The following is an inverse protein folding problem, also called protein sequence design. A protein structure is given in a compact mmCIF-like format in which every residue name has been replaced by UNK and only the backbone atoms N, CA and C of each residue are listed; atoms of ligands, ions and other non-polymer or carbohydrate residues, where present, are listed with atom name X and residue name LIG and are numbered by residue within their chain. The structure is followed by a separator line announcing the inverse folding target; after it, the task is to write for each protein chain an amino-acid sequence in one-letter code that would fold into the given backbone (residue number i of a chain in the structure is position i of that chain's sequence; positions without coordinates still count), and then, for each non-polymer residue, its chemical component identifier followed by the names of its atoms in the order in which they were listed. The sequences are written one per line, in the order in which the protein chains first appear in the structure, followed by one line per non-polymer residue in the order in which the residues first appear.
data_IF_781213651539
#
_entry.id   IF_781213651539
#
_cell.length_a   1.000
_cell.length_b   1.000
_cell.length_c   1.000
_cell.angle_alpha   90.00
_cell.angle_beta   90.00
_cell.angle_gamma   90.00
#
_symmetry.space_group_name_H-M   'P 1'
#
loop_
_entity.id
_entity.type
_entity.pdbx_description
1 polymer ?
#
# COMPACT_ATOMS: atom_id res chain seq x y z
N UNK A 1 -13.47 1.18 6.03
CA UNK A 1 -13.14 2.60 5.96
C UNK A 1 -13.97 3.25 7.66
N UNK A 2 -13.59 4.17 7.27
CA UNK A 2 -14.01 5.54 8.55
C UNK A 2 -15.35 5.87 8.17
N UNK A 3 -16.35 6.06 7.43
CA UNK A 3 -17.02 6.54 6.98
C UNK A 3 -17.88 6.05 5.96
N UNK A 4 -19.14 6.30 5.91
CA UNK A 4 -20.08 6.45 4.79
C UNK A 4 -20.26 7.44 3.80
N UNK A 5 -20.55 7.04 2.23
CA UNK A 5 -20.30 8.12 1.54
C UNK A 5 -21.35 7.56 0.65
N UNK A 6 -21.72 8.22 -0.29
CA UNK A 6 -22.63 7.91 -1.21
C UNK A 6 -22.51 9.07 -2.75
N UNK A 7 -22.46 8.27 -3.94
CA UNK A 7 -22.16 8.66 -5.11
C UNK A 7 -22.85 8.73 -5.89
N UNK A 8 -22.90 8.97 -7.00
CA UNK A 8 -24.15 8.69 -8.38
C UNK A 8 -25.46 8.90 -8.29
N UNK A 9 -26.26 8.08 -8.68
CA UNK A 9 -27.75 8.12 -8.87
C UNK A 9 -27.99 7.10 -7.77
N UNK A 10 -28.31 6.78 -6.77
CA UNK A 10 -29.06 5.89 -5.67
C UNK A 10 -30.25 6.05 -5.80
N UNK A 11 -31.20 4.86 -5.41
CA UNK A 11 -32.59 5.15 -4.93
C UNK A 11 -32.63 5.74 -3.80
N UNK A 12 -34.00 6.07 -2.82
CA UNK A 12 -34.32 6.94 -1.47
C UNK A 12 -33.52 5.87 -0.34
N UNK A 13 -33.97 4.28 -1.04
CA UNK A 13 -34.19 3.31 0.39
C UNK A 13 -33.10 2.20 -0.46
N UNK A 14 -32.45 1.72 -0.27
CA UNK A 14 -31.58 0.41 0.09
C UNK A 14 -32.37 -0.56 -0.27
N UNK A 15 -32.29 -1.61 -1.81
CA UNK A 15 -33.31 -2.73 -2.20
C UNK A 15 -34.24 -2.55 -2.63
N UNK A 16 -34.65 -1.33 -3.50
CA UNK A 16 -35.53 -0.58 -3.56
C UNK A 16 -35.72 -0.83 -5.39
N UNK A 17 -36.31 -0.36 -5.93
CA UNK A 17 -36.44 -0.71 -7.34
C UNK A 17 -36.40 0.80 -8.09
N UNK A 18 -35.04 0.75 -8.64
CA UNK A 18 -34.30 1.60 -9.05
C UNK A 18 -34.43 1.41 -10.75
N UNK A 19 -34.65 2.41 -11.38
CA UNK A 19 -35.11 2.32 -12.94
C UNK A 19 -34.29 3.32 -13.63
N UNK A 20 -33.72 2.68 -14.77
CA UNK A 20 -33.49 3.48 -15.89
C UNK A 20 -34.06 4.79 -16.65
N UNK A 21 -34.06 5.43 -17.27
CA UNK A 21 -34.83 6.28 -17.80
C UNK A 21 -35.85 5.61 -19.10
N UNK A 22 -35.47 4.42 -19.24
CA UNK A 22 -36.46 3.70 -20.22
C UNK A 22 -37.28 2.45 -19.46
N UNK A 23 -36.99 2.92 -18.62
CA UNK A 23 -38.40 2.04 -17.11
C UNK A 23 -37.87 0.63 -17.08
N UNK A 24 -36.74 0.30 -17.15
CA UNK A 24 -35.96 -1.42 -16.94
C UNK A 24 -35.47 -0.67 -15.51
N UNK A 25 -34.60 -2.15 -15.00
CA UNK A 25 -34.28 -1.93 -13.90
C UNK A 25 -32.40 -2.04 -14.00
N UNK A 26 -32.05 -1.24 -12.73
CA UNK A 26 -30.18 -1.24 -12.82
C UNK A 26 -29.95 -2.36 -11.61
N UNK A 27 -29.45 -3.11 -11.80
CA UNK A 27 -28.99 -4.35 -11.01
C UNK A 27 -28.28 -4.21 -9.67
N UNK A 28 -28.34 -4.85 -8.41
CA UNK A 28 -27.44 -4.60 -6.91
C UNK A 28 -26.79 -5.25 -7.19
N UNK A 29 -25.26 -4.79 -6.60
CA UNK A 29 -24.37 -5.80 -6.15
C UNK A 29 -23.81 -5.04 -4.55
N UNK A 30 -24.04 -5.89 -3.76
CA UNK A 30 -23.81 -6.29 -2.63
C UNK A 30 -22.63 -6.42 -2.70
N UNK A 31 -21.25 -5.43 -2.45
CA UNK A 31 -19.71 -5.78 -1.74
C UNK A 31 -19.68 -5.86 -0.59
N UNK A 32 -19.37 -6.92 0.62
CA UNK A 32 -19.00 -6.79 1.67
C UNK A 32 -18.18 -7.62 2.02
N UNK A 33 -17.33 -7.18 3.11
CA UNK A 33 -16.61 -7.97 4.15
C UNK A 33 -16.95 -8.68 5.08
N UNK A 34 -15.93 -10.05 5.81
CA UNK A 34 -16.75 -10.66 6.85
C UNK A 34 -17.80 -11.40 6.51
N UNK A 35 -18.11 -11.96 5.39
CA UNK A 35 -19.15 -12.34 5.31
C UNK A 35 -20.82 -11.20 5.45
N UNK A 36 -20.39 -9.85 5.10
CA UNK A 36 -21.19 -8.94 5.20
C UNK A 36 -21.77 -8.85 6.76
N UNK A 37 -20.82 -8.80 7.40
CA UNK A 37 -20.89 -8.86 9.30
C UNK A 37 -19.88 -7.04 9.38
N UNK A 38 -18.72 -7.02 8.22
CA UNK A 38 -17.97 -5.25 8.80
C UNK A 38 -18.48 -4.60 7.47
N UNK A 39 -17.16 -4.11 7.24
CA UNK A 39 -18.01 -2.85 6.09
C UNK A 39 -18.44 -3.40 4.66
N UNK A 40 -19.05 -2.50 4.10
CA UNK A 40 -19.96 -3.03 2.90
C UNK A 40 -20.88 -1.85 2.22
N UNK A 41 -20.85 -1.91 0.76
CA UNK A 41 -21.07 -1.00 -0.04
C UNK A 41 -22.25 -1.62 -1.29
N UNK A 42 -23.09 -0.79 -1.74
CA UNK A 42 -24.35 -1.11 -2.47
C UNK A 42 -24.35 -0.27 -3.72
N UNK A 43 -23.39 -1.24 -4.89
CA UNK A 43 -23.87 -0.67 -6.01
C UNK A 43 -24.38 -1.13 -7.13
N UNK A 44 -25.25 -0.30 -8.39
CA UNK A 44 -26.01 -0.13 -8.95
C UNK A 44 -25.82 -0.18 -10.49
N UNK A 45 -25.45 -1.46 -11.28
CA UNK A 45 -25.26 -1.46 -12.50
C UNK A 45 -26.27 -1.49 -13.87
N UNK A 46 -25.81 -1.05 -14.50
CA UNK A 46 -26.33 -1.15 -16.29
C UNK A 46 -26.87 -2.15 -16.18
N UNK A 47 -25.50 -3.16 -16.13
CA UNK A 47 -25.32 -4.90 -16.92
C UNK A 47 -25.80 -5.59 -15.46
N UNK A 48 -25.73 -6.93 -15.89
CA UNK A 48 -25.90 -7.68 -14.94
C UNK A 48 -24.24 -7.83 -14.57
N UNK A 49 -24.04 -7.75 -13.12
CA UNK A 49 -22.78 -7.91 -12.64
C UNK A 49 -21.46 -9.18 -12.57
N UNK A 50 -22.96 -10.07 -12.70
CA UNK A 50 -22.31 -11.68 -12.55
C UNK A 50 -21.85 -12.19 -13.69
N UNK A 51 -21.77 -11.78 -14.99
CA UNK A 51 -22.13 -12.45 -16.23
C UNK A 51 -20.62 -12.07 -16.68
N UNK A 52 -20.06 -13.61 -17.05
CA UNK A 52 -19.05 -13.82 -17.66
C UNK A 52 -19.46 -14.16 -18.86
N UNK A 53 -17.88 -14.56 -20.41
CA UNK A 53 -18.32 -14.88 -21.61
C UNK A 53 -17.33 -16.14 -21.67
N UNK A 54 -16.19 -15.29 -21.05
CA UNK A 54 -15.12 -16.72 -21.30
C UNK A 54 -14.23 -16.53 -19.59
N UNK A 55 -13.67 -17.30 -19.51
CA UNK A 55 -12.79 -17.18 -19.04
C UNK A 55 -11.33 -18.50 -18.76
N UNK A 56 -10.35 -17.82 -18.56
CA UNK A 56 -9.17 -18.37 -18.97
C UNK A 56 -7.72 -18.26 -18.22
N UNK A 57 -6.83 -18.99 -18.19
CA UNK A 57 -5.66 -18.90 -17.14
C UNK A 57 -4.97 -17.97 -17.68
N UNK A 58 -4.59 -16.69 -16.51
CA UNK A 58 -3.58 -15.61 -16.71
C UNK A 58 -2.36 -15.87 -15.55
N UNK A 59 -1.57 -15.36 -16.27
CA UNK A 59 -0.09 -15.74 -15.96
C UNK A 59 0.50 -14.44 -15.03
N UNK A 60 0.63 -15.18 -13.87
CA UNK A 60 0.79 -13.67 -13.19
C UNK A 60 2.52 -13.33 -12.94
N UNK A 61 2.89 -12.04 -12.65
CA UNK A 61 4.34 -12.08 -12.36
C UNK A 61 4.68 -13.05 -11.02
N UNK A 62 6.04 -13.08 -10.98
CA UNK A 62 6.52 -14.03 -10.10
C UNK A 62 6.08 -13.71 -8.75
N UNK A 63 5.85 -15.18 -7.97
CA UNK A 63 5.56 -15.04 -6.77
C UNK A 63 6.42 -15.69 -5.53
N UNK A 64 7.23 -16.40 -6.12
CA UNK A 64 7.95 -17.32 -5.61
C UNK A 64 9.21 -16.46 -4.94
N UNK A 65 9.70 -16.88 -3.76
CA UNK A 65 10.30 -16.20 -2.71
C UNK A 65 11.69 -17.21 -1.99
N UNK A 66 12.33 -16.89 -1.28
CA UNK A 66 13.65 -17.76 -1.09
C UNK A 66 13.80 -16.80 0.61
N UNK A 67 14.19 -17.71 1.77
CA UNK A 67 14.47 -17.61 2.91
C UNK A 67 15.63 -16.60 3.14
N UNK A 68 15.55 -15.81 3.85
CA UNK A 68 16.59 -14.83 4.35
C UNK A 68 17.43 -15.17 4.92
N UNK A 69 18.32 -16.38 4.45
CA UNK A 69 19.25 -16.96 5.26
C UNK A 69 20.92 -16.79 4.45
N UNK A 70 22.10 -16.19 5.14
CA UNK A 70 21.60 -16.44 6.82
C UNK A 70 21.21 -14.98 6.99
N UNK A 71 20.54 -15.24 8.49
CA UNK A 71 19.58 -14.11 8.57
C UNK A 71 20.55 -13.26 8.97
N UNK A 72 20.16 -12.20 8.24
CA UNK A 72 20.72 -10.79 8.45
C UNK A 72 20.53 -9.68 8.43
N UNK A 73 20.25 -8.60 8.53
CA UNK A 73 19.77 -7.02 7.70
C UNK A 73 20.29 -7.10 6.29
N UNK A 74 18.96 -6.72 5.73
CA UNK A 74 19.27 -6.51 4.07
C UNK A 74 19.19 -5.03 3.82
N UNK A 75 20.28 -4.50 3.05
CA UNK A 75 19.49 -3.46 2.19
C UNK A 75 19.12 -3.41 0.94
N UNK A 76 17.85 -3.14 0.23
CA UNK A 76 17.79 -3.69 -1.06
C UNK A 76 17.43 -2.09 -1.73
N UNK A 77 17.91 -2.06 -3.01
CA UNK A 77 18.08 -0.80 -3.62
C UNK A 77 17.25 -0.75 -4.84
N UNK A 78 15.80 -0.36 -4.74
CA UNK A 78 14.79 -0.40 -5.88
C UNK A 78 14.58 -0.24 -6.97
N UNK A 79 15.19 1.41 -6.88
CA UNK A 79 15.75 1.75 -8.07
C UNK A 79 16.66 1.21 -9.16
N UNK A 80 17.38 0.30 -8.70
CA UNK A 80 18.30 -0.29 -9.59
C UNK A 80 17.63 -1.74 -10.43
N UNK A 81 16.28 -1.73 -10.02
CA UNK A 81 15.18 -3.05 -10.42
C UNK A 81 14.65 -2.59 -11.95
N UNK A 82 14.28 -1.58 -12.47
CA UNK A 82 13.95 -0.99 -13.06
C UNK A 82 14.74 0.33 -14.44
N UNK A 83 15.40 0.06 -15.98
CA UNK A 83 15.93 0.50 -16.91
C UNK A 83 14.55 1.69 -17.49
N UNK A 84 14.93 1.93 -18.76
CA UNK A 84 13.96 2.35 -19.36
C UNK A 84 12.92 2.22 -19.99
N UNK A 85 13.05 0.71 -19.67
CA UNK A 85 11.35 -0.02 -20.20
C UNK A 85 10.27 0.40 -19.37
N UNK A 86 10.16 1.40 -18.03
CA UNK A 86 8.98 1.61 -17.75
C UNK A 86 7.91 2.06 -18.69
N UNK A 87 8.18 2.75 -19.40
CA UNK A 87 7.34 3.81 -21.01
C UNK A 87 5.90 2.37 -21.22
N UNK A 88 6.76 1.21 -21.68
CA UNK A 88 5.65 0.20 -21.41
C UNK A 88 5.16 -0.83 -20.62
N UNK A 89 5.79 -0.89 -19.17
CA UNK A 89 5.66 -1.02 -18.38
C UNK A 89 4.52 -0.69 -17.29
N UNK A 90 2.73 -1.61 -16.66
CA UNK A 90 1.57 -0.72 -16.44
C UNK A 90 1.98 -1.43 -14.56
N UNK A 91 1.40 -1.04 -13.58
CA UNK A 91 1.25 -0.65 -12.46
C UNK A 91 1.12 -2.72 -11.71
N UNK A 92 0.31 -3.02 -12.46
CA UNK A 92 -0.04 -4.80 -12.17
C UNK A 92 0.66 -5.67 -12.88
N UNK A 93 0.93 -5.66 -14.37
CA UNK A 93 1.77 -6.60 -14.87
C UNK A 93 3.50 -6.19 -14.29
N UNK A 94 3.98 -5.19 -13.88
CA UNK A 94 5.46 -4.70 -13.84
C UNK A 94 5.63 -4.91 -13.06
N UNK A 95 4.84 -5.15 -11.62
CA UNK A 95 5.25 -5.59 -10.35
C UNK A 95 6.27 -6.63 -9.79
N UNK A 96 7.35 -6.20 -9.26
CA UNK A 96 8.21 -7.29 -9.16
C UNK A 96 8.15 -7.37 -7.44
N UNK A 97 8.50 -8.95 -6.87
CA UNK A 97 8.20 -9.09 -5.86
C UNK A 97 9.37 -8.85 -5.36
N UNK A 98 9.76 -7.95 -3.69
CA UNK A 98 10.48 -7.69 -3.23
C UNK A 98 10.66 -8.70 -2.03
N UNK A 99 9.58 -8.34 -1.16
CA UNK A 99 9.80 -9.42 0.24
C UNK A 99 8.37 -9.65 0.21
N UNK A 100 8.13 -11.18 0.76
CA UNK A 100 6.71 -11.57 1.14
C UNK A 100 6.59 -12.61 2.38
N UNK A 101 5.38 -12.65 2.90
CA UNK A 101 5.14 -14.09 3.77
C UNK A 101 3.61 -14.17 3.46
N UNK A 102 3.13 -14.91 4.23
CA UNK A 102 2.19 -15.60 4.26
C UNK A 102 0.74 -14.46 4.31
N UNK A 103 1.12 -13.44 5.12
CA UNK A 103 0.23 -12.04 5.33
C UNK A 103 0.47 -10.91 4.44
N UNK A 104 1.21 -10.47 4.21
CA UNK A 104 1.58 -9.54 3.03
C UNK A 104 2.99 -9.64 2.41
N UNK A 105 2.73 -9.06 0.92
CA UNK A 105 3.87 -9.44 -0.10
C UNK A 105 4.18 -7.40 -0.69
N UNK A 106 5.09 -7.53 -0.63
CA UNK A 106 5.47 -5.81 -0.97
C UNK A 106 6.51 -6.13 -2.19
N UNK A 107 5.79 -5.19 -3.26
CA UNK A 107 6.67 -5.09 -4.72
C UNK A 107 6.72 -3.75 -4.82
N UNK A 108 7.79 -4.10 -5.87
CA UNK A 108 7.85 -1.89 -6.33
C UNK A 108 7.80 -2.46 -8.06
N UNK A 109 7.37 -1.60 -8.53
CA UNK A 109 7.39 -1.14 -10.44
C UNK A 109 7.35 0.36 -10.18
N UNK A 110 7.86 0.68 -11.71
CA UNK A 110 8.00 2.08 -12.47
C UNK A 110 7.02 2.00 -13.62
N UNK A 111 6.17 2.71 -13.76
CA UNK A 111 5.15 2.34 -15.14
C UNK A 111 5.39 4.00 -16.02
N UNK A 112 4.76 3.80 -16.71
CA UNK A 112 4.20 4.61 -18.09
C UNK A 112 3.00 4.10 -18.79
N UNK A 113 2.80 3.11 -18.73
CA UNK A 113 1.49 2.49 -19.42
C UNK A 113 0.30 2.55 -18.90
N UNK A 114 -1.20 2.40 -19.14
CA UNK A 114 -2.15 2.28 -18.48
C UNK A 114 -2.36 0.72 -18.43
N UNK A 115 -2.64 0.37 -17.15
CA UNK A 115 -2.56 -1.10 -17.14
C UNK A 115 -4.04 -1.77 -17.54
N UNK A 116 -4.33 -3.13 -17.53
CA UNK A 116 -5.11 -3.47 -17.88
C UNK A 116 -6.48 -3.79 -16.56
N UNK A 117 -7.82 -3.83 -17.06
CA UNK A 117 -8.63 -4.11 -15.77
C UNK A 117 -8.22 -4.82 -15.13
N UNK A 118 -8.06 -4.97 -13.47
CA UNK A 118 -7.58 -5.71 -12.43
C UNK A 118 -8.49 -5.89 -11.25
N UNK A 119 -8.70 -7.06 -10.74
CA UNK A 119 -9.11 -7.23 -9.64
C UNK A 119 -8.25 -7.92 -8.42
N UNK A 120 -7.98 -7.43 -7.27
CA UNK A 120 -7.03 -8.38 -6.43
C UNK A 120 -8.06 -9.56 -5.39
N UNK A 121 -8.37 -10.60 -5.64
CA UNK A 121 -9.13 -11.40 -5.02
C UNK A 121 -8.55 -12.01 -3.50
N UNK A 122 -6.99 -11.48 -3.21
CA UNK A 122 -6.78 -12.05 -2.21
C UNK A 122 -6.99 -11.05 -1.00
N UNK A 123 -7.32 -9.79 -1.26
CA UNK A 123 -6.79 -9.20 0.03
C UNK A 123 -6.77 -7.41 -0.35
N UNK A 124 -6.59 -6.62 0.63
CA UNK A 124 -6.66 -5.49 0.18
C UNK A 124 -5.50 -5.50 -0.65
N UNK A 125 -5.05 -3.69 -1.51
CA UNK A 125 -4.11 -3.43 -1.64
C UNK A 125 -3.67 -1.67 -0.74
N UNK A 126 -2.49 -1.36 -0.58
CA UNK A 126 -1.94 -0.55 0.16
C UNK A 126 -0.85 -0.02 -0.95
N UNK A 127 -1.03 1.00 -1.71
CA UNK A 127 -0.04 1.31 -2.87
C UNK A 127 0.78 2.83 -2.89
N UNK A 128 1.64 2.87 -2.04
CA UNK A 128 2.34 4.17 -2.02
C UNK A 128 2.96 4.69 -3.04
N UNK A 129 2.61 5.79 -3.67
CA UNK A 129 3.22 6.69 -4.65
C UNK A 129 4.38 7.47 -4.21
N UNK A 130 5.24 6.89 -4.51
CA UNK A 130 6.87 7.18 -4.44
C UNK A 130 6.75 8.65 -5.45
N UNK A 131 6.69 8.70 -6.61
CA UNK A 131 6.77 9.61 -7.24
C UNK A 131 6.05 9.47 -8.59
N UNK A 132 5.67 10.48 -9.57
CA UNK A 132 4.23 10.86 -10.36
C UNK A 132 3.27 10.93 -10.38
N UNK A 133 2.37 10.69 -10.91
CA UNK A 133 1.05 10.91 -10.86
C UNK A 133 0.29 9.71 -11.91
N UNK A 134 -1.02 9.59 -11.49
CA UNK A 134 -2.36 8.99 -11.93
C UNK A 134 -3.14 9.14 -11.44
N UNK A 135 -4.66 8.56 -12.58
CA UNK A 135 -5.72 8.50 -12.55
C UNK A 135 -5.97 6.96 -12.12
N UNK A 136 -6.48 6.62 -10.61
CA UNK A 136 -6.88 5.37 -10.71
C UNK A 136 -8.88 5.21 -10.66
N UNK A 137 -8.93 4.31 -11.94
CA UNK A 137 -10.21 4.76 -12.14
C UNK A 137 -10.92 2.86 -11.94
N UNK A 138 -11.74 3.09 -11.08
CA UNK A 138 -12.68 2.27 -10.53
C UNK A 138 -13.77 2.02 -10.60
N UNK A 139 -14.52 0.53 -9.86
CA UNK A 139 -16.26 0.60 -10.19
C UNK A 139 -16.67 1.61 -9.24
N UNK A 140 -16.49 1.98 -8.39
CA UNK A 140 -16.18 3.66 -7.40
C UNK A 140 -16.52 4.81 -8.03
N UNK A 141 -15.48 4.83 -9.43
CA UNK A 141 -15.46 6.16 -9.73
C UNK A 141 -13.93 6.25 -10.00
N UNK A 142 -13.29 7.82 -9.87
CA UNK A 142 -11.86 7.86 -10.16
C UNK A 142 -10.88 8.63 -9.34
N UNK A 143 -10.20 8.21 -8.23
CA UNK A 143 -9.40 8.94 -7.93
C UNK A 143 -8.10 9.25 -8.55
N UNK A 144 -7.70 10.60 -8.24
CA UNK A 144 -6.53 10.93 -8.94
C UNK A 144 -5.39 11.32 -7.61
N UNK A 145 -4.32 10.41 -8.08
CA UNK A 145 -3.08 10.33 -6.74
C UNK A 145 -1.66 10.68 -7.30
N UNK A 146 -1.13 11.35 -6.73
CA UNK A 146 -0.07 11.71 -6.84
C UNK A 146 1.20 11.41 -5.99
N UNK A 147 2.30 11.67 -5.86
CA UNK A 147 3.93 12.01 -4.45
C UNK A 147 3.13 11.84 -3.38
N UNK A 148 3.29 11.12 -2.59
CA UNK A 148 2.85 10.64 -1.25
C UNK A 148 1.51 10.10 -1.08
N UNK A 149 1.12 10.22 -1.72
CA UNK A 149 -0.57 8.81 -1.61
C UNK A 149 -0.14 7.73 -1.65
N UNK A 150 -1.20 7.40 -0.19
CA UNK A 150 -1.38 6.17 -0.04
C UNK A 150 -2.60 6.01 -0.61
N UNK A 151 -2.58 5.05 -1.43
CA UNK A 151 -4.27 4.24 -2.37
C UNK A 151 -4.66 3.00 -1.72
N UNK A 152 -5.36 2.79 -0.82
CA UNK A 152 -5.93 1.91 -0.16
C UNK A 152 -7.37 1.25 -1.50
N UNK A 153 -7.07 0.13 -1.77
CA UNK A 153 -7.72 -0.77 -2.61
C UNK A 153 -8.65 -1.73 -1.91
N UNK A 154 -9.84 -1.54 -1.74
CA UNK A 154 -10.65 -2.79 -0.82
C UNK A 154 -10.50 -4.50 -1.81
N UNK A 155 -9.79 -5.18 -1.01
CA UNK A 155 -10.69 -6.82 -1.47
C UNK A 155 -11.60 -6.73 -3.21
N UNK A 156 -11.47 -7.70 -3.87
CA UNK A 156 -11.90 -7.59 -5.34
C UNK A 156 -12.87 -6.23 -5.97
N UNK A 157 -12.50 -5.18 -5.82
CA UNK A 157 -12.58 -3.69 -6.50
C UNK A 157 -11.86 -4.14 -7.62
N UNK A 158 -12.57 -4.50 -8.98
CA UNK A 158 -12.67 -3.74 -10.39
C UNK A 158 -11.51 -2.66 -10.84
N UNK A 159 -10.32 -2.23 -10.97
CA UNK A 159 -9.60 -0.78 -11.07
C UNK A 159 -8.72 -0.94 -12.10
N UNK A 160 -8.65 0.11 -12.84
CA UNK A 160 -6.59 -0.42 -13.91
C UNK A 160 -5.99 1.41 -13.05
N UNK A 161 -5.17 1.28 -12.98
CA UNK A 161 -4.24 2.58 -13.11
C UNK A 161 -4.00 3.71 -14.68
N UNK A 162 -4.23 4.45 -14.60
CA UNK A 162 -3.63 5.07 -15.86
C UNK A 162 -2.54 6.53 -15.57
N UNK A 163 -1.61 6.37 -15.56
CA UNK A 163 -0.34 7.40 -15.59
C UNK A 163 -0.67 8.63 -16.66
N UNK A 164 -0.52 9.88 -15.37
CA UNK A 164 -0.78 10.94 -16.38
C UNK A 164 0.24 12.28 -16.49
N UNK A 165 1.43 11.48 -15.94
CA UNK A 165 2.35 12.86 -15.57
C UNK A 165 3.67 12.37 -16.66
N UNK A 166 4.50 12.97 -17.44
CA UNK A 166 5.03 13.39 -18.11
C UNK A 166 6.43 12.41 -17.36
N UNK A 167 6.77 12.27 -16.54
CA UNK A 167 7.57 10.90 -16.00
C UNK A 167 7.24 9.49 -15.62
N UNK A 168 7.98 8.79 -14.81
CA UNK A 168 7.28 7.67 -14.30
C UNK A 168 6.83 7.61 -13.19
N UNK A 169 5.69 6.86 -13.02
CA UNK A 169 4.57 6.46 -11.63
C UNK A 169 5.39 4.82 -11.31
N UNK A 170 6.19 5.95 -10.00
CA UNK A 170 6.72 4.79 -9.01
C UNK A 170 6.19 4.61 -7.65
N UNK A 171 5.82 3.14 -7.93
CA UNK A 171 4.88 2.84 -6.75
C UNK A 171 5.54 1.71 -5.74
N UNK A 172 5.19 1.52 -4.55
CA UNK A 172 5.72 0.71 -3.31
C UNK A 172 4.14 0.01 -3.12
N UNK A 173 3.92 -1.34 -3.46
CA UNK A 173 3.21 -2.04 -4.00
C UNK A 173 3.01 -2.72 -2.13
N UNK A 174 1.93 -2.96 -1.07
CA UNK A 174 1.69 -3.52 0.13
C UNK A 174 0.37 -4.36 -0.45
N UNK A 175 0.30 -5.45 -0.34
CA UNK A 175 -0.36 -6.64 -0.99
C UNK A 175 -0.67 -7.46 0.31
N UNK A 176 -1.73 -7.16 0.99
CA UNK A 176 -2.19 -7.88 2.08
C UNK A 176 -3.04 -9.35 1.71
N UNK A 177 -3.05 -10.69 2.57
CA UNK A 177 -4.16 -11.34 2.85
C UNK A 177 -5.54 -11.29 3.69
N UNK A 178 -5.31 -9.83 3.94
CA UNK A 178 -6.70 -9.42 4.71
C UNK A 178 -7.04 -7.80 4.60
N UNK A 179 -7.74 -7.28 5.54
CA UNK A 179 -8.24 -6.40 5.36
C UNK A 179 -7.01 -5.18 5.82
N UNK A 180 -7.07 -3.71 5.15
CA UNK A 180 -6.18 -2.72 5.77
C UNK A 180 -7.03 -1.30 5.75
N UNK A 181 -6.99 -1.08 7.26
CA UNK A 181 -7.60 -0.39 7.80
C UNK A 181 -6.84 1.30 8.42
N UNK A 182 -7.70 2.21 9.04
CA UNK A 182 -6.27 2.84 9.57
C UNK A 182 -6.49 2.31 11.15
N UNK A 183 -5.87 2.65 12.55
CA UNK A 183 -5.30 1.65 13.16
C UNK A 183 -6.80 1.74 14.07
N UNK A 184 -6.94 0.56 14.94
CA UNK A 184 -8.04 0.16 15.67
C UNK A 184 -8.10 1.07 16.74
N UNK A 185 -6.66 1.87 17.10
CA UNK A 185 -5.77 2.88 18.28
C UNK A 185 -6.80 4.07 18.10
N UNK A 186 -6.93 4.41 16.86
CA UNK A 186 -7.65 5.76 16.52
C UNK A 186 -8.91 5.43 16.39
N UNK A 187 -9.57 4.74 16.12
CA UNK A 187 -10.82 4.51 16.12
C UNK A 187 -12.08 4.52 17.15
N UNK A 188 -13.23 4.88 17.39
CA UNK A 188 -13.66 4.82 18.38
C UNK A 188 -13.97 3.22 17.87
N UNK A 189 -15.57 2.69 19.16
CA UNK A 189 -15.89 1.45 18.30
C UNK A 189 -17.13 1.06 17.33
N UNK A 190 -17.18 2.44 16.83
CA UNK A 190 -18.08 3.20 15.57
C UNK A 190 -17.58 3.11 14.65
N UNK A 191 -15.93 3.00 14.30
CA UNK A 191 -14.81 3.00 13.33
C UNK A 191 -14.69 4.93 13.01
N UNK A 192 -15.32 5.81 13.63
CA UNK A 192 -14.85 7.34 13.48
C UNK A 192 -13.35 7.44 13.77
N UNK A 193 -12.48 7.96 13.49
CA UNK A 193 -11.19 8.20 13.96
C UNK A 193 -11.42 9.91 15.23
N UNK A 194 -10.73 9.25 16.34
CA UNK A 194 -10.68 9.84 17.60
C UNK A 194 -9.66 11.16 17.19
N UNK A 195 -9.88 12.03 18.21
CA UNK A 195 -9.75 13.86 17.61
C UNK A 195 -7.95 13.59 18.29
N UNK A 196 -7.72 12.51 18.40
CA UNK A 196 -5.79 12.63 19.35
C UNK A 196 -5.62 11.69 18.29
N UNK A 197 -6.09 11.14 16.84
CA UNK A 197 -5.68 10.90 15.50
C UNK A 197 -4.46 11.37 14.84
N UNK A 198 -3.53 11.08 14.49
CA UNK A 198 -2.63 11.96 13.17
C UNK A 198 -3.24 12.49 12.21
N UNK A 199 -4.51 12.12 12.14
CA UNK A 199 -5.57 12.52 10.53
C UNK A 199 -6.90 12.26 11.00
N UNK A 200 -7.51 12.69 9.87
CA UNK A 200 -8.92 12.34 9.87
C UNK A 200 -9.58 12.19 8.76
N UNK A 201 -10.58 12.27 8.66
CA UNK A 201 -11.93 11.17 7.57
C UNK A 201 -11.75 12.62 6.46
N UNK A 202 -11.27 13.96 6.70
CA UNK A 202 -11.17 15.03 6.01
C UNK A 202 -10.11 14.69 4.73
N UNK A 203 -8.87 13.68 5.27
CA UNK A 203 -7.83 13.92 5.10
C UNK A 203 -7.81 12.60 3.46
N UNK A 204 -8.84 11.84 4.29
CA UNK A 204 -9.19 10.32 3.44
C UNK A 204 -9.80 11.35 2.16
N UNK A 205 -9.60 11.04 0.76
CA UNK A 205 -9.93 11.67 -0.74
C UNK A 205 -10.86 10.21 -0.93
N UNK A 206 -12.01 9.93 -1.20
CA UNK A 206 -12.98 9.37 -1.85
C UNK A 206 -13.04 9.49 -3.75
N UNK A 207 -13.72 8.58 -3.93
CA UNK A 207 -13.73 8.50 -5.66
C UNK A 207 -14.77 9.66 -5.78
N UNK A 208 -14.46 10.05 -6.88
CA UNK A 208 -15.25 11.07 -8.21
C UNK A 208 -15.53 10.43 -9.26
N UNK A 209 -16.96 11.29 -9.60
CA UNK A 209 -17.77 10.35 -10.65
C UNK A 209 -19.14 10.39 -10.37
N UNK A 210 -20.04 9.01 -10.80
CA UNK A 210 -19.25 7.71 -11.71
C UNK A 210 -18.78 8.25 -12.58
N UNK A 211 -17.78 7.12 -13.21
CA UNK A 211 -17.32 6.53 -14.41
C UNK A 211 -18.49 5.54 -15.15
N UNK A 212 -18.53 5.90 -16.24
CA UNK A 212 -19.67 5.36 -16.70
C UNK A 212 -18.79 4.95 -18.47
N UNK A 213 -18.51 3.68 -18.94
CA UNK A 213 -18.28 3.46 -19.92
C UNK A 213 -18.58 2.21 -20.72
N UNK A 214 -18.72 2.66 -21.74
CA UNK A 214 -19.27 1.66 -22.66
C UNK A 214 -18.42 0.53 -23.37
N UNK A 215 -18.54 -0.60 -23.64
CA UNK A 215 -17.61 -1.30 -24.01
C UNK A 215 -17.97 -3.03 -23.84
N UNK A 216 -18.00 -3.81 -25.09
CA UNK A 216 -18.11 -5.49 -24.58
C UNK A 216 -17.20 -6.02 -25.19
N UNK A 217 -17.29 -6.97 -24.56
CA UNK A 217 -16.70 -8.58 -24.13
C UNK A 217 -15.36 -7.96 -23.53
N UNK A 218 -15.23 -7.08 -22.85
CA UNK A 218 -14.48 -6.63 -21.91
C UNK A 218 -13.12 -7.64 -21.06
N UNK A 219 -12.20 -7.83 -20.90
CA UNK A 219 -10.80 -8.41 -20.47
C UNK A 219 -10.82 -7.85 -18.71
N UNK A 220 -10.92 -8.68 -17.82
CA UNK A 220 -10.85 -7.97 -16.46
C UNK A 220 -9.93 -9.30 -15.63
N UNK A 221 -8.19 -9.24 -15.89
CA UNK A 221 -7.66 -9.85 -14.67
C UNK A 221 -7.86 -10.09 -13.68
N UNK A 222 -7.68 -11.22 -12.78
CA UNK A 222 -8.57 -11.58 -11.47
C UNK A 222 -6.94 -12.75 -10.57
N UNK A 223 -6.53 -11.53 -9.66
CA UNK A 223 -5.38 -12.65 -8.88
C UNK A 223 -6.21 -12.96 -8.01
N UNK A 224 -6.29 -14.71 -7.61
CA UNK A 224 -6.90 -15.22 -6.47
C UNK A 224 -5.72 -16.14 -5.96
N UNK A 225 -6.84 -16.98 -4.61
CA UNK A 225 -6.22 -18.17 -4.03
C UNK A 225 -6.90 -19.35 -5.12
N UNK A 226 -5.58 -20.38 -5.05
CA UNK A 226 -5.36 -21.56 -5.52
C UNK A 226 -4.86 -22.25 -5.05
N UNK A 227 -4.98 -23.82 -4.90
CA UNK A 227 -5.12 -24.86 -4.06
C UNK A 227 -3.36 -24.92 -4.07
N UNK A 228 -2.30 -24.55 -4.47
CA UNK A 228 -0.87 -25.03 -4.42
C UNK A 228 -0.89 -23.28 -4.79
N UNK A 229 -1.43 -21.86 -4.07
CA UNK A 229 -0.49 -20.93 -3.65
C UNK A 229 -1.72 -19.84 -4.77
N UNK A 230 -1.07 -18.58 -5.21
CA UNK A 230 -1.57 -18.10 -5.79
C UNK A 230 -1.82 -17.69 -7.32
N UNK A 231 -3.05 -17.66 -7.84
CA UNK A 231 -2.82 -17.77 -9.48
C UNK A 231 -4.04 -16.94 -10.10
N UNK A 232 -3.62 -16.74 -11.24
CA UNK A 232 -4.49 -15.91 -12.39
C UNK A 232 -5.55 -15.95 -12.83
N UNK A 233 -6.36 -15.89 -12.98
CA UNK A 233 -7.75 -15.44 -14.52
C UNK A 233 -7.84 -14.68 -15.02
N UNK A 234 -8.18 -14.44 -16.27
CA UNK A 234 -8.66 -13.49 -17.00
C UNK A 234 -9.93 -13.90 -17.51
N UNK A 235 -11.15 -12.96 -16.92
CA UNK A 235 -12.51 -13.25 -17.30
C UNK A 235 -12.67 -11.86 -18.32
N UNK A 236 -13.37 -12.99 -19.33
CA UNK A 236 -14.24 -11.88 -19.98
C UNK A 236 -15.61 -11.71 -19.91
N UNK A 237 -16.12 -10.25 -19.69
CA UNK A 237 -17.22 -9.87 -19.45
C UNK A 237 -18.10 -9.18 -20.46
N UNK A 238 -19.23 -9.19 -20.61
CA UNK A 238 -20.43 -9.28 -21.37
C UNK A 238 -20.02 -7.57 -22.07
N UNK A 239 -20.16 -6.56 -21.12
CA UNK A 239 -20.18 -5.00 -20.70
C UNK A 239 -19.16 -4.44 -19.93
N UNK A 240 -18.69 -3.16 -19.90
CA UNK A 240 -17.38 -2.74 -19.61
C UNK A 240 -18.13 -2.73 -17.76
N UNK A 241 -17.07 -2.85 -16.89
CA UNK A 241 -17.42 -3.37 -15.28
C UNK A 241 -17.40 -1.60 -15.27
N UNK A 242 -17.00 -0.55 -15.65
CA UNK A 242 -17.28 0.98 -14.90
C UNK A 242 -18.41 1.36 -15.72
N UNK A 243 -19.76 0.59 -15.15
CA UNK A 243 -21.11 0.85 -15.83
C UNK A 243 -22.06 1.37 -14.28
N UNK A 244 -21.46 1.30 -12.93
CA UNK A 244 -22.19 1.37 -12.17
C UNK A 244 -22.71 3.25 -12.31
N UNK A 245 -23.76 3.26 -12.33
CA UNK A 245 -24.69 4.83 -11.69
C UNK A 245 -24.14 5.60 -10.58
N UNK A 246 -24.35 4.46 -9.60
CA UNK A 246 -24.03 5.09 -8.46
C UNK A 246 -23.79 4.03 -7.11
N UNK A 247 -23.60 4.31 -5.83
CA UNK A 247 -23.04 3.39 -4.96
C UNK A 247 -23.78 4.40 -3.43
N UNK A 248 -23.57 3.59 -2.65
CA UNK A 248 -23.46 3.77 -1.32
C UNK A 248 -23.42 2.93 -0.35
N UNK A 249 -22.25 3.60 0.29
CA UNK A 249 -21.43 2.52 1.68
C UNK A 249 -20.24 2.78 2.30
N UNK A 250 -19.43 1.93 3.10
CA UNK A 250 -18.61 2.01 3.92
C UNK A 250 -16.82 1.58 3.08
N UNK A 251 -17.44 0.47 2.25
CA UNK A 251 -16.08 0.10 1.58
C UNK A 251 -15.75 0.41 -0.11
N UNK A 252 -14.95 1.47 -0.60
CA UNK A 252 -14.52 2.43 -1.36
C UNK A 252 -13.02 2.32 -1.35
N UNK A 253 -12.99 2.51 -2.50
CA UNK A 253 -10.84 2.50 -2.25
C UNK A 253 -10.93 4.56 -1.78
N UNK A 254 -9.81 4.55 -1.79
CA UNK A 254 -9.75 5.83 -1.37
C UNK A 254 -7.70 6.37 -1.08
N UNK A 255 -7.59 7.40 -1.04
CA UNK A 255 -6.48 7.85 -0.94
C UNK A 255 -5.99 8.93 0.01
N UNK A 256 -4.94 8.64 0.73
CA UNK A 256 -4.30 9.79 1.95
C UNK A 256 -3.25 10.18 1.58
N UNK A 257 -2.85 11.24 1.73
CA UNK A 257 -1.16 11.59 1.26
C UNK A 257 -0.61 11.73 2.78
N UNK A 258 0.33 11.43 2.69
CA UNK A 258 1.33 11.36 3.61
C UNK A 258 1.87 12.78 4.31
N UNK A 259 1.77 13.88 3.44
CA UNK A 259 2.10 15.20 4.06
C UNK A 259 0.65 15.49 5.04
N UNK A 260 -0.51 14.92 5.03
CA UNK A 260 -1.40 15.30 5.63
C UNK A 260 -1.67 14.41 7.33
N UNK A 261 -0.09 13.90 7.29
CA UNK A 261 -0.16 13.03 8.65
C UNK A 261 0.73 13.91 9.74
N UNK A 262 -0.09 14.43 10.79
CA UNK A 262 0.32 14.90 12.09
C UNK A 262 1.27 14.22 13.11
N UNK A 263 2.58 14.61 12.88
CA UNK A 263 3.38 13.78 13.95
C UNK A 263 3.01 14.33 15.26
N UNK A 264 3.09 13.01 16.02
CA UNK A 264 3.21 13.03 17.15
C UNK A 264 4.64 12.91 17.95
N UNK A 265 5.13 14.43 18.85
CA UNK A 265 5.86 14.61 19.17
C UNK A 265 6.12 15.04 21.21
N UNK A 266 6.85 14.45 21.68
CA UNK A 266 7.00 14.66 23.09
C UNK A 266 8.01 15.69 23.77
N UNK A 267 7.85 15.71 25.43
CA UNK A 267 9.33 16.02 25.81
C UNK A 267 10.10 14.71 25.89
N UNK A 268 9.42 13.40 25.74
CA UNK A 268 10.42 12.21 25.98
C UNK A 268 10.27 10.92 24.38
N UNK A 269 11.02 10.39 24.07
CA UNK A 269 10.94 9.79 23.22
C UNK A 269 9.20 9.10 22.85
N UNK A 270 8.68 9.25 22.01
CA UNK A 270 7.47 8.58 21.62
C UNK A 270 7.87 7.27 20.65
N UNK A 271 6.79 6.20 21.35
CA UNK A 271 6.91 4.96 20.88
C UNK A 271 6.82 4.53 19.50
N UNK A 272 7.17 3.63 18.50
CA UNK A 272 6.80 3.83 17.05
C UNK A 272 5.45 3.66 16.87
N UNK A 273 4.92 3.14 17.57
CA UNK A 273 3.10 3.00 17.56
C UNK A 273 2.29 4.50 17.14
N UNK A 274 2.88 5.81 17.83
CA UNK A 274 2.37 6.92 17.57
C UNK A 274 2.69 7.03 15.30
N UNK A 275 3.56 6.49 15.04
CA UNK A 275 4.20 6.83 13.79
C UNK A 275 2.48 5.87 12.44
N UNK A 276 2.20 5.14 13.49
CA UNK A 276 0.83 3.80 12.45
C UNK A 276 0.16 4.74 11.84
N UNK A 277 0.08 4.62 10.21
CA UNK A 277 -1.12 4.94 9.23
C UNK A 277 -2.29 3.97 8.87
N UNK A 278 -1.83 2.79 9.01
CA UNK A 278 -2.28 1.86 8.79
C UNK A 278 -1.95 0.47 9.19
N UNK A 279 -3.51 -0.68 9.62
CA UNK A 279 -2.66 -1.82 9.55
C UNK A 279 -3.89 -3.20 9.40
N UNK A 280 -3.31 -3.80 9.09
CA UNK A 280 -3.62 -5.36 8.50
C UNK A 280 -3.34 -6.51 9.49
N UNK A 281 -4.07 -7.53 9.10
CA UNK A 281 -3.61 -8.86 10.19
C UNK A 281 -2.21 -9.66 9.74
N UNK A 282 -2.07 -9.32 10.85
CA UNK A 282 -0.15 -10.05 11.37
C UNK A 282 0.46 -8.81 10.54
N UNK A 283 0.15 -7.71 10.26
CA UNK A 283 0.93 -6.14 9.87
C UNK A 283 0.80 -4.93 10.46
N UNK A 284 2.02 -4.01 10.21
CA UNK A 284 1.45 -2.55 10.50
C UNK A 284 1.92 -1.69 9.58
N UNK A 285 1.85 -0.85 9.19
CA UNK A 285 2.58 0.24 8.28
C UNK A 285 2.29 1.71 9.23
N UNK A 286 3.78 2.43 9.04
CA UNK A 286 3.59 3.61 9.85
C UNK A 286 4.64 4.25 9.21
N UNK A 287 4.48 5.76 9.25
CA UNK A 287 5.24 6.85 8.02
C UNK A 287 5.75 7.27 9.35
N UNK A 288 7.24 7.47 8.99
CA UNK A 288 8.06 8.65 9.20
C UNK A 288 7.63 9.73 8.53
N UNK A 289 7.85 11.02 8.93
CA UNK A 289 7.56 12.50 7.91
C UNK A 289 8.46 13.31 8.85
N UNK A 290 8.72 14.32 7.98
CA UNK A 290 9.30 16.00 8.61
C UNK A 290 8.89 16.02 10.17
N UNK A 291 9.34 16.19 10.94
CA UNK A 291 9.11 16.07 12.15
C UNK A 291 9.52 16.86 13.48
N UNK A 292 9.81 17.65 14.55
CA UNK A 292 10.43 18.43 15.49
C UNK A 292 10.40 17.06 16.41
N UNK A 293 11.96 16.63 16.76
CA UNK A 293 12.34 15.44 17.56
C UNK A 293 11.83 15.61 19.23
N UNK A 294 11.97 14.92 20.12
CA UNK A 294 12.18 15.04 21.69
C UNK A 294 12.65 15.87 21.92
N UNK A 295 11.54 17.03 22.98
CA UNK A 295 12.02 17.89 23.32
C UNK A 295 12.64 18.22 24.79
N UNK A 296 13.38 17.02 25.69
CA UNK A 296 14.08 17.01 26.79
C UNK A 296 15.14 17.74 26.81
N UNK A 297 15.69 18.51 27.68
CA UNK A 297 17.04 18.98 27.38
C UNK A 297 18.05 17.92 27.28
N UNK A 298 17.80 16.65 27.41
CA UNK A 298 18.49 16.10 27.51
C UNK A 298 18.59 14.45 26.83
N UNK A 299 17.52 15.10 25.67
CA UNK A 299 16.64 13.99 24.67
C UNK A 299 18.42 13.52 23.83
N UNK A 300 17.89 12.33 22.90
CA UNK A 300 19.42 11.93 22.29
C UNK A 300 17.68 11.97 20.87
N UNK A 301 17.96 12.76 19.80
CA UNK A 301 17.03 12.53 18.86
C UNK A 301 16.91 11.30 17.75
N UNK A 302 18.19 10.53 17.48
CA UNK A 302 17.97 9.60 17.35
C UNK A 302 17.22 8.68 17.89
N UNK A 303 16.52 7.43 17.49
CA UNK A 303 15.79 6.13 18.02
C UNK A 303 17.41 5.72 18.78
N UNK A 304 16.85 4.74 20.16
CA UNK A 304 17.90 3.76 20.35
C UNK A 304 17.90 2.44 19.85
N UNK A 305 19.06 2.04 19.58
CA UNK A 305 19.24 0.10 19.38
C UNK A 305 17.92 -0.34 19.93
N UNK A 306 17.47 -1.23 19.26
CA UNK A 306 16.17 -1.65 19.68
C UNK A 306 15.94 -3.59 19.22
N UNK A 307 15.28 -4.12 19.35
CA UNK A 307 14.75 -5.54 18.98
C UNK A 307 13.53 -5.93 18.59
N UNK A 308 13.12 -5.82 17.54
CA UNK A 308 11.79 -6.38 17.42
C UNK A 308 12.00 -8.02 17.58
N UNK A 309 11.07 -8.15 18.73
CA UNK A 309 11.47 -9.60 19.37
C UNK A 309 10.33 -10.48 18.54
N UNK A 310 9.77 -10.19 18.14
CA UNK A 310 8.23 -11.01 17.20
C UNK A 310 8.00 -10.38 16.24
N UNK A 311 8.70 -9.24 15.48
CA UNK A 311 8.17 -8.70 13.97
C UNK A 311 9.49 -8.47 12.98
N UNK A 312 9.42 -8.92 11.78
CA UNK A 312 10.56 -8.34 11.03
C UNK A 312 9.99 -6.74 10.70
N UNK A 313 10.82 -5.96 10.41
CA UNK A 313 11.14 -4.00 10.03
C UNK A 313 11.05 -4.23 9.02
N UNK A 314 10.46 -3.26 7.76
CA UNK A 314 10.47 -3.11 6.49
C UNK A 314 11.05 -1.60 6.57
N UNK A 315 12.08 -0.94 6.37
CA UNK A 315 11.63 0.61 6.28
C UNK A 315 12.06 1.10 4.48
N UNK A 316 11.29 1.53 3.98
CA UNK A 316 11.23 2.22 2.53
C UNK A 316 11.61 3.52 2.71
N UNK A 317 12.62 3.68 1.65
CA UNK A 317 12.90 5.97 2.24
C UNK A 317 12.67 6.16 0.83
N UNK A 318 11.67 6.73 1.10
CA UNK A 318 10.74 7.50 0.47
C UNK A 318 11.59 8.84 0.23
N UNK A 319 12.51 9.94 1.16
CA UNK A 319 12.73 11.53 0.53
C UNK A 319 13.32 12.27 2.05
N UNK A 320 14.37 12.94 1.85
CA UNK A 320 14.39 13.79 3.19
C UNK A 320 15.96 13.28 3.57
N UNK A 321 16.47 13.23 4.33
CA UNK A 321 17.84 13.08 5.40
C UNK A 321 17.76 12.34 6.77
N UNK A 322 18.41 11.49 6.38
CA UNK A 322 18.39 9.88 7.02
C UNK A 322 19.44 9.40 8.31
N UNK A 323 19.40 10.83 8.67
CA UNK A 323 20.19 11.03 9.83
C UNK A 323 21.04 10.32 11.08
N UNK A 324 20.17 8.43 11.11
CA UNK A 324 20.50 7.55 11.64
C UNK A 324 20.67 6.55 10.75
N UNK A 325 21.03 6.44 9.42
CA UNK A 325 21.65 5.76 8.28
C UNK A 325 22.72 6.44 7.65
N UNK A 326 22.71 7.70 7.99
CA UNK A 326 24.40 7.82 7.49
C UNK A 326 25.39 7.06 7.26
N UNK A 327 26.09 6.61 6.31
CA UNK A 327 26.95 5.76 6.02
C UNK A 327 26.85 4.64 5.99
N UNK A 328 25.46 3.95 5.62
CA UNK A 328 25.00 2.67 5.55
C UNK A 328 24.74 2.50 3.75
N UNK A 329 25.03 4.11 3.14
CA UNK A 329 24.61 3.33 2.16
C UNK A 329 23.12 3.66 1.21
N UNK A 330 22.31 4.04 2.49
CA UNK A 330 21.00 4.48 2.39
C UNK A 330 20.67 5.67 1.61
N UNK A 331 19.65 5.29 0.69
CA UNK A 331 19.34 6.85 -0.01
C UNK A 331 17.92 6.70 -0.39
N UNK A 332 17.28 7.53 -0.95
CA UNK A 332 15.65 7.26 -1.60
C UNK A 332 15.75 5.92 -2.59
N UNK A 333 14.60 5.32 -2.67
CA UNK A 333 14.39 4.18 -2.93
C UNK A 333 15.33 2.93 -2.63
N UNK A 334 15.63 3.06 -1.11
CA UNK A 334 16.00 2.04 0.06
C UNK A 334 14.95 1.24 0.21
N UNK A 335 15.18 0.19 0.22
CA UNK A 335 14.41 -0.37 1.99
C UNK A 335 15.76 -1.67 2.66
N UNK A 336 15.49 -1.01 3.44
CA UNK A 336 16.25 -1.74 4.60
C UNK A 336 15.13 -3.10 5.16
N UNK A 337 15.38 -4.35 5.45
CA UNK A 337 14.89 -5.02 5.97
C UNK A 337 15.62 -5.44 7.24
N UNK A 338 15.31 -5.60 8.98
CA UNK A 338 15.86 -5.90 10.03
C UNK A 338 14.77 -7.11 10.47
N UNK A 339 15.17 -8.36 10.70
CA UNK A 339 14.77 -9.38 10.70
C UNK A 339 14.83 -9.32 12.52
N UNK A 340 13.29 -9.93 12.64
CA UNK A 340 13.05 -10.38 14.33
C UNK A 340 13.78 -11.12 15.12
N UNK A 341 14.17 -10.61 16.31
CA UNK A 341 15.19 -10.98 16.87
C UNK A 341 16.62 -10.38 16.49
N UNK A 342 16.85 -9.59 16.24
CA UNK A 342 18.11 -9.21 15.41
C UNK A 342 18.18 -7.35 16.32
N UNK A 343 19.08 -7.23 16.66
CA UNK A 343 19.28 -5.88 17.38
C UNK A 343 19.47 -5.13 15.78
N UNK A 344 19.26 -4.03 16.17
CA UNK A 344 19.64 -3.01 15.13
C UNK A 344 19.10 -1.34 15.64
N UNK A 345 19.77 -0.52 14.60
CA UNK A 345 19.47 1.11 15.31
C UNK A 345 20.44 1.61 14.40
N UNK A 346 20.53 2.94 14.36
CA UNK A 346 20.91 3.91 14.12
C UNK A 346 22.66 3.28 13.64
N UNK A 347 23.42 4.04 12.88
CA UNK A 347 24.91 3.65 12.30
C UNK A 347 25.42 4.56 13.21
N UNK A 348 27.19 3.94 13.42
CA UNK A 348 28.04 4.50 14.59
C UNK A 348 28.10 6.05 14.43
N UNK A 349 28.08 6.79 15.03
CA UNK A 349 28.35 8.30 15.82
C UNK A 349 27.25 8.78 15.31
N UNK A 350 25.76 8.29 15.32
CA UNK A 350 24.93 8.94 14.89
C UNK A 350 24.07 9.58 16.18
N UNK A 351 24.31 8.72 17.42
CA UNK A 351 23.69 9.49 18.72
C UNK A 351 25.03 10.81 18.51
N UNK A 352 25.51 10.90 18.87
CA UNK A 352 26.89 12.32 18.47
C UNK A 352 26.05 13.16 17.69
N UNK A 353 26.09 13.08 16.42
CA UNK A 353 25.79 14.11 15.83
C UNK A 353 24.45 14.40 15.66
N UNK A 354 23.32 13.74 16.37
CA UNK A 354 22.17 14.16 16.87
C UNK A 354 22.21 14.97 17.75
N UNK A 355 22.95 15.31 18.88
CA UNK A 355 22.76 16.22 19.85
C UNK A 355 22.26 17.59 19.51
N UNK A 356 21.36 18.14 19.69
CA UNK A 356 20.96 19.23 19.46
C UNK A 356 20.32 19.56 18.36
N UNK A 357 19.92 18.41 17.58
CA UNK A 357 18.53 18.41 16.21
C UNK A 357 17.80 18.89 16.99
N UNK A 358 16.83 19.92 16.46
CA UNK A 358 15.88 20.11 16.78
C UNK A 358 14.30 19.75 16.01
N UNK A 359 14.64 18.62 14.53
CA UNK A 359 13.86 18.87 13.63
C UNK A 359 14.49 17.83 12.71
N UNK A 360 13.75 16.54 12.65
CA UNK A 360 14.31 15.46 11.43
C UNK A 360 13.16 15.79 9.96
N UNK A 361 13.81 16.33 9.24
CA UNK A 361 13.54 16.00 7.83
C UNK A 361 13.67 14.46 6.86
N UNK A 362 12.88 13.56 7.33
CA UNK A 362 12.74 12.36 6.53
C UNK A 362 11.45 11.72 6.67
N UNK A 363 11.66 10.63 5.48
CA UNK A 363 10.12 10.56 4.76
C UNK A 363 10.53 9.47 4.50
N UNK A 364 9.89 8.10 5.07
CA UNK A 364 10.08 6.88 4.81
C UNK A 364 8.76 5.86 5.61
N UNK A 365 7.96 4.97 4.76
CA UNK A 365 7.17 4.29 4.54
C UNK A 365 7.50 2.86 5.84
N UNK A 366 7.18 2.49 6.90
CA UNK A 366 7.42 1.08 7.53
C UNK A 366 6.70 0.10 7.50
N UNK A 367 7.00 -1.14 7.28
CA UNK A 367 5.93 -2.12 7.53
C UNK A 367 6.65 -3.25 8.63
N UNK A 368 5.80 -3.72 9.76
CA UNK A 368 6.50 -4.32 10.28
C UNK A 368 5.27 -5.64 10.44
N UNK A 369 5.69 -6.58 10.52
CA UNK A 369 5.33 -7.50 10.16
C UNK A 369 5.88 -9.35 11.21
N UNK A 370 4.79 -9.99 11.56
CA UNK A 370 4.83 -10.77 12.65
C UNK A 370 5.28 -12.11 11.87
N UNK A 371 5.37 -12.30 10.84
CA UNK A 371 5.89 -13.34 10.21
C UNK A 371 7.56 -12.92 9.52
N UNK A 372 8.26 -14.15 9.69
CA UNK A 372 9.34 -13.77 8.88
C UNK A 372 9.22 -13.36 7.66
N UNK A 373 10.05 -12.22 6.78
CA UNK A 373 9.84 -11.93 5.32
C UNK A 373 10.98 -12.90 4.84
N UNK A 374 10.06 -13.47 3.56
CA UNK A 374 11.23 -13.84 2.57
C UNK A 374 11.73 -13.31 1.08
N UNK A 375 12.46 -13.31 0.67
CA UNK A 375 13.16 -12.35 -0.15
C UNK A 375 12.85 -12.71 -1.34
N UNK A 376 11.98 -11.95 -2.05
CA UNK A 376 11.29 -11.97 -3.90
C UNK A 376 12.40 -11.66 -4.65
N UNK A 377 11.95 -12.24 -6.10
CA UNK A 377 13.06 -12.19 -7.26
C UNK A 377 13.72 -10.64 -7.07
N UNK A 378 12.99 -9.30 -7.16
CA UNK A 378 13.17 -8.16 -7.02
C UNK A 378 13.92 -7.84 -5.85
N UNK A 379 14.01 -7.97 -4.32
CA UNK A 379 14.56 -8.32 -3.59
C UNK A 379 15.97 -8.47 -3.91
N UNK A 380 15.93 -10.12 -4.04
CA UNK A 380 17.16 -10.95 -4.58
C UNK A 380 18.13 -10.07 -5.44
N UNK A 381 17.52 -9.64 -6.71
CA UNK A 381 18.51 -8.41 -7.35
C UNK A 381 18.55 -7.17 -7.57
N UNK A 382 18.01 -6.62 -5.76
CA UNK A 382 18.40 -5.21 -5.89
C UNK A 382 19.26 -5.03 -4.51
N UNK A 383 19.97 -6.51 -3.98
CA UNK A 383 20.66 -6.32 -2.58
C UNK A 383 21.97 -6.12 -2.47
N UNK A 384 22.28 -5.24 -1.75
CA UNK A 384 23.32 -4.50 -1.50
C UNK A 384 24.25 -5.49 0.01
N UNK A 385 25.06 -6.33 -0.77
CA UNK A 385 25.34 -6.80 0.05
C UNK A 385 27.01 -6.99 1.42
N UNK A 386 26.68 -5.28 1.57
CA UNK A 386 27.64 -4.68 2.43
C UNK A 386 26.89 -4.35 3.53
N UNK A 387 25.47 -4.50 3.86
CA UNK A 387 24.72 -3.68 4.77
C UNK A 387 25.09 -3.96 5.87
N UNK A 388 24.92 -5.22 5.99
CA UNK A 388 25.08 -5.34 7.55
C UNK A 388 26.25 -5.53 8.01
N UNK A 389 27.20 -4.88 7.47
CA UNK A 389 28.88 -5.15 7.96
C UNK A 389 29.02 -3.80 8.52
N UNK A 390 28.46 -2.88 8.17
CA UNK A 390 28.37 -1.16 8.51
C UNK A 390 28.89 -0.61 9.57
N UNK A 391 27.68 -1.23 10.67
CA UNK A 391 27.60 -1.47 12.53
C UNK A 391 29.00 -1.91 12.70
N UNK A 392 30.20 -2.45 12.20
CA UNK A 392 31.04 -3.30 12.20
C UNK A 392 32.42 -2.78 12.29
N UNK A 393 32.12 -1.42 11.43
CA UNK A 393 33.34 -0.65 10.32
C UNK A 393 33.73 -0.86 9.24
N UNK A 394 32.32 -2.33 8.63
CA UNK A 394 32.69 -2.82 7.24
C UNK A 394 33.93 -4.45 7.59
N UNK A 395 33.56 -4.75 8.99
CA UNK A 395 34.60 -6.23 9.14
C UNK A 395 33.64 -6.93 8.85
N UNK A 396 33.50 -7.69 7.50
CA UNK A 396 32.02 -9.06 7.02
C UNK A 396 33.34 -9.93 6.58
N UNK A 397 32.36 -10.99 6.43
CA UNK A 397 32.68 -12.31 5.71
C UNK A 397 33.85 -11.76 4.70
N UNK A 398 35.47 -12.30 4.38
CA UNK A 398 36.58 -12.19 3.27
C UNK A 398 37.05 -10.75 3.32
N UNK A 399 36.92 -9.66 4.38
CA UNK A 399 37.47 -8.72 4.37
C UNK A 399 38.60 -8.57 5.46
#
# INVERSE_FOLDING_TARGET
MAHYRQLGDVPPKRHTQHRTPEGGLYYEELMGEEGFSSDSSLLYHRGIPSAIVDARPWELPSQATTPNLPLIPRHLKLHQLFGEEWKGTDVVAGRRLVLGNSDVRISYVVAGAPSELYRNGLGDECVYVEDGEATVETVFGSLDVHRGDYVIIPRATTHRWVPTGEGPLRAYCIEANSHITPPKRYLSRFGQLLEHAPYCERDLRGPVGPLLVDGADVDVLVKHRGTNGVVGTRYTVPHHPFDVVGWDGCLYPYAFNVEDYEPITGRIHQPPPVHQVFEGNNFVICNFVPRKVDYHPLSIPVPYYHSNVDSDEVMFYCGGDYEARKGSGIGQGSISLHPGGHTHGPQPGAYERSIGVEFFDELAVMVDTFKPLELGEGGTASEDPGYAWTWSGGRGPGR
#
